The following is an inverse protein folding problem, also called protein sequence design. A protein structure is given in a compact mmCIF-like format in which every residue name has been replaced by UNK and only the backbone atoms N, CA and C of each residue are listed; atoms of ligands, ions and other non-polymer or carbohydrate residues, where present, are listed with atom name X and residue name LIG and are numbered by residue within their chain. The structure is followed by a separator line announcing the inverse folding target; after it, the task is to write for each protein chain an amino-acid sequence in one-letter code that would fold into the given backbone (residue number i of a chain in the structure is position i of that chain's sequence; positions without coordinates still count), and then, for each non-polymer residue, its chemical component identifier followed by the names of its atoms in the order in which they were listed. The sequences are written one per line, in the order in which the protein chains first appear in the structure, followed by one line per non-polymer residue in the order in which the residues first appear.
data_IF_834825257859
#
_entry.id   IF_834825257859
#
_cell.length_a   1.000
_cell.length_b   1.000
_cell.length_c   1.000
_cell.angle_alpha   90.00
_cell.angle_beta   90.00
_cell.angle_gamma   90.00
#
_symmetry.space_group_name_H-M   'P 1'
#
loop_
_entity.id
_entity.type
_entity.pdbx_description
1 polymer ?
#
# COMPACT_ATOMS: atom_id res chain seq x y z
N UNK A 1 -2.73 20.48 0.36
CA UNK A 1 -1.39 21.81 0.52
C UNK A 1 -1.44 22.15 2.00
N UNK A 2 -2.38 23.14 2.49
CA UNK A 2 -2.62 24.07 3.70
C UNK A 2 -2.81 23.47 4.97
N UNK A 3 -3.11 22.03 4.81
CA UNK A 3 -2.96 21.17 6.07
C UNK A 3 -1.98 20.64 6.14
N UNK A 4 -0.92 20.49 5.36
CA UNK A 4 0.69 19.82 5.30
C UNK A 4 1.41 20.71 6.10
N UNK A 5 1.26 22.01 5.35
CA UNK A 5 1.94 23.28 6.02
C UNK A 5 1.99 23.82 7.06
N UNK A 6 0.16 23.45 7.89
CA UNK A 6 -0.17 23.82 8.70
C UNK A 6 0.28 23.17 9.86
N UNK A 7 -0.17 21.87 9.44
CA UNK A 7 0.32 20.53 10.49
C UNK A 7 1.97 19.63 10.14
N UNK A 8 2.36 20.20 9.64
CA UNK A 8 3.77 19.61 9.42
C UNK A 8 4.15 18.32 9.43
N UNK A 9 3.62 17.24 9.14
CA UNK A 9 3.50 15.89 9.44
C UNK A 9 4.35 15.43 8.85
N UNK A 10 5.44 14.60 9.54
CA UNK A 10 6.27 13.57 9.60
C UNK A 10 5.90 12.92 8.04
N UNK A 11 4.61 12.19 8.32
CA UNK A 11 4.41 11.11 7.59
C UNK A 11 3.07 11.31 7.47
N UNK A 12 2.41 11.15 5.97
CA UNK A 12 1.10 11.09 5.50
C UNK A 12 0.84 9.26 5.59
N UNK A 13 -0.45 8.92 5.99
CA UNK A 13 -1.23 7.70 5.39
C UNK A 13 -2.36 7.54 4.62
N UNK A 14 -2.49 6.88 3.43
CA UNK A 14 -3.32 6.91 2.05
C UNK A 14 -3.77 6.12 1.93
N UNK A 15 -4.98 5.94 1.98
CA UNK A 15 -6.60 4.81 1.78
C UNK A 15 -7.57 5.31 1.08
N UNK A 16 -6.94 6.45 -0.26
CA UNK A 16 -8.27 6.82 -0.77
C UNK A 16 -8.26 6.22 -2.06
N UNK A 17 -8.52 6.92 -3.40
CA UNK A 17 -8.23 6.08 -4.40
C UNK A 17 -7.09 6.41 -5.46
N UNK A 18 -7.05 5.15 -6.34
CA UNK A 18 -5.83 5.44 -7.08
C UNK A 18 -5.30 6.48 -7.64
N UNK A 19 -6.64 6.97 -8.20
CA UNK A 19 -5.96 8.48 -9.11
C UNK A 19 -5.94 9.55 -7.66
N UNK A 20 -6.58 9.65 -6.83
CA UNK A 20 -6.50 10.63 -5.59
C UNK A 20 -4.84 9.93 -4.96
N UNK A 21 -4.26 8.79 -4.68
CA UNK A 21 -3.31 8.69 -4.40
C UNK A 21 -2.21 9.32 -5.65
N UNK A 22 -2.53 9.09 -6.83
CA UNK A 22 -1.20 9.60 -7.80
C UNK A 22 -1.10 11.30 -7.54
N UNK A 23 -1.96 11.83 -7.56
CA UNK A 23 -2.31 13.45 -7.32
C UNK A 23 -1.35 13.91 -6.13
N UNK A 24 -2.12 13.04 -5.03
CA UNK A 24 -1.26 13.07 -3.64
C UNK A 24 0.30 13.11 -3.43
N UNK A 25 0.62 12.07 -4.09
CA UNK A 25 2.59 11.15 -4.29
C UNK A 25 2.87 12.62 -4.64
N UNK A 26 2.52 13.12 -6.23
CA UNK A 26 3.04 14.42 -6.39
C UNK A 26 3.65 15.85 -5.26
N UNK A 27 2.19 15.91 -4.92
CA UNK A 27 2.20 16.82 -3.79
C UNK A 27 3.08 16.64 -2.88
N UNK A 28 2.68 15.82 -2.18
CA UNK A 28 3.27 15.49 -0.44
C UNK A 28 4.81 15.17 -0.71
N UNK A 29 5.23 14.58 -1.74
CA UNK A 29 6.53 13.98 -2.23
C UNK A 29 7.58 15.35 -2.25
N UNK A 30 6.90 16.56 -3.32
CA UNK A 30 7.67 17.68 -3.09
C UNK A 30 7.60 18.44 -2.23
N UNK A 31 6.99 18.27 -1.21
CA UNK A 31 6.68 19.11 -0.07
C UNK A 31 7.39 18.50 1.65
N UNK A 32 8.14 17.25 0.60
CA UNK A 32 9.50 16.60 1.68
C UNK A 32 9.11 15.60 2.58
N UNK A 33 7.55 15.34 2.67
CA UNK A 33 6.86 14.59 3.63
C UNK A 33 6.43 13.17 3.37
N UNK A 34 6.89 11.95 4.09
CA UNK A 34 6.91 10.71 3.73
C UNK A 34 5.60 9.88 3.93
N UNK A 35 5.34 9.17 3.21
CA UNK A 35 4.14 8.26 3.26
C UNK A 35 4.12 7.14 3.20
N UNK A 36 3.04 6.53 3.88
CA UNK A 36 2.44 5.05 3.86
C UNK A 36 1.31 4.97 3.05
N UNK A 37 1.59 4.31 1.98
CA UNK A 37 0.10 4.13 1.04
C UNK A 37 -0.34 2.52 1.39
N UNK A 38 -1.84 2.79 1.70
CA UNK A 38 -2.68 1.47 1.25
C UNK A 38 -3.78 0.96 0.51
N UNK A 39 -3.70 2.16 -0.23
CA UNK A 39 -4.33 2.26 -1.27
C UNK A 39 -3.91 1.27 -2.61
N UNK A 40 -4.96 0.23 -2.93
CA UNK A 40 -5.28 -0.77 -4.15
C UNK A 40 -5.38 -0.72 -5.35
N UNK A 41 -5.25 -1.23 -6.17
CA UNK A 41 -5.90 -1.24 -7.31
C UNK A 41 -4.67 -0.10 -8.65
N UNK A 42 -3.27 -0.50 -8.34
CA UNK A 42 -2.53 0.53 -9.15
C UNK A 42 -1.87 -0.89 -10.45
N UNK A 43 -1.86 0.10 -11.79
CA UNK A 43 -1.40 -0.62 -12.64
C UNK A 43 0.30 -0.21 -12.39
N UNK A 44 1.20 -1.22 -13.38
CA UNK A 44 2.56 -1.36 -13.33
C UNK A 44 2.96 0.06 -13.59
N UNK A 45 2.63 0.94 -14.12
CA UNK A 45 2.96 2.55 -14.75
C UNK A 45 2.72 3.08 -13.91
N UNK A 46 1.51 3.32 -13.21
CA UNK A 46 1.02 4.20 -11.77
C UNK A 46 2.15 3.87 -10.79
N UNK A 47 2.52 2.61 -10.60
CA UNK A 47 3.60 2.44 -9.33
C UNK A 47 4.96 2.85 -9.72
N UNK A 48 5.40 2.66 -11.60
CA UNK A 48 6.71 3.51 -11.31
C UNK A 48 6.25 4.95 -11.73
N UNK A 49 5.27 5.93 -11.77
CA UNK A 49 5.44 7.23 -11.80
C UNK A 49 5.37 7.53 -9.91
N UNK A 50 4.49 6.69 -8.75
CA UNK A 50 4.69 6.78 -7.44
C UNK A 50 6.42 6.50 -7.23
N UNK A 51 6.69 5.74 -7.83
CA UNK A 51 8.40 5.75 -7.71
C UNK A 51 9.26 7.03 -8.07
N UNK A 52 9.14 7.13 -8.97
CA UNK A 52 9.80 8.24 -9.91
C UNK A 52 9.66 9.63 -9.15
N UNK A 53 8.43 9.86 -8.33
CA UNK A 53 7.93 10.86 -8.13
C UNK A 53 8.91 11.30 -6.40
N UNK A 54 8.57 9.86 -5.81
CA UNK A 54 9.80 9.81 -4.46
C UNK A 54 11.18 9.78 -4.36
N UNK A 55 11.41 9.31 -5.48
CA UNK A 55 13.05 9.56 -5.64
C UNK A 55 13.57 10.69 -6.33
N UNK A 56 12.60 11.34 -6.95
CA UNK A 56 13.24 12.57 -7.25
C UNK A 56 12.94 13.94 -6.70
N UNK A 57 11.95 13.75 -5.13
CA UNK A 57 12.02 14.40 -4.54
C UNK A 57 12.43 13.89 -3.11
N UNK A 58 13.52 12.84 -2.76
CA UNK A 58 14.26 12.51 -1.94
C UNK A 58 13.14 12.21 -0.40
N UNK A 59 12.24 11.39 -0.44
CA UNK A 59 10.94 11.05 0.07
C UNK A 59 10.70 9.58 0.19
N UNK A 60 10.83 8.90 1.24
CA UNK A 60 10.58 7.82 1.81
C UNK A 60 9.15 7.28 1.63
N UNK A 61 8.46 6.03 1.11
CA UNK A 61 7.82 5.92 0.67
C UNK A 61 7.13 3.95 1.15
N UNK A 62 6.24 3.85 1.92
CA UNK A 62 5.80 1.99 2.06
C UNK A 62 4.71 2.00 1.14
N UNK A 63 4.80 1.22 0.33
CA UNK A 63 3.58 0.63 0.07
C UNK A 63 2.81 -0.45 0.44
N UNK A 64 2.04 -0.27 1.29
CA UNK A 64 1.65 -1.49 1.96
C UNK A 64 -0.18 -1.95 1.31
N UNK A 65 -0.37 -2.49 0.38
CA UNK A 65 -1.79 -3.35 -0.14
C UNK A 65 -2.46 -3.69 1.18
N UNK A 66 -1.87 -4.50 2.01
CA UNK A 66 -2.18 -5.19 3.19
C UNK A 66 -1.29 -4.79 4.77
N UNK A 67 -2.05 -4.11 5.35
CA UNK A 67 -1.44 -3.45 6.69
C UNK A 67 -1.58 -4.34 7.27
N UNK A 68 -2.15 -5.36 7.76
CA UNK A 68 -2.32 -6.66 8.91
C UNK A 68 -0.78 -7.65 9.02
N UNK A 69 -0.38 -7.21 10.02
CA UNK A 69 1.01 -8.47 10.38
C UNK A 69 0.62 -9.62 10.10
N UNK A 70 -0.25 -10.31 10.33
CA UNK A 70 -1.00 -11.72 10.89
C UNK A 70 -0.81 -12.33 9.28
N UNK A 71 -1.61 -11.08 7.78
CA UNK A 71 -1.72 -11.55 6.91
C UNK A 71 -0.32 -11.69 5.97
N UNK A 72 0.02 -10.63 6.43
CA UNK A 72 1.55 -10.42 5.40
C UNK A 72 2.62 -12.13 5.85
N UNK A 73 2.62 -12.15 7.27
CA UNK A 73 3.01 -13.37 8.13
C UNK A 73 2.71 -14.62 7.06
N UNK A 74 1.53 -14.82 6.66
CA UNK A 74 1.09 -15.44 6.72
C UNK A 74 1.33 -15.66 5.05
N UNK A 75 1.10 -15.21 4.48
CA UNK A 75 1.96 -14.95 3.27
C UNK A 75 3.30 -15.36 2.90
N UNK A 76 4.04 -15.14 3.65
CA UNK A 76 5.38 -15.51 3.82
C UNK A 76 5.57 -16.52 4.00
N UNK A 77 5.15 -17.85 5.38
CA UNK A 77 4.76 -18.57 5.31
C UNK A 77 3.97 -19.77 4.50
N UNK A 78 3.06 -19.62 3.68
CA UNK A 78 2.56 -20.03 2.77
C UNK A 78 3.20 -20.39 1.58
N UNK A 79 4.03 -18.97 1.52
CA UNK A 79 5.25 -19.64 0.43
C UNK A 79 5.88 -20.45 0.33
N UNK A 80 6.74 -20.20 1.69
CA UNK A 80 7.78 -21.06 1.75
C UNK A 80 7.24 -22.85 1.96
N UNK A 81 5.91 -22.79 2.34
CA UNK A 81 5.28 -23.99 2.42
C UNK A 81 5.35 -24.74 1.13
N UNK A 82 4.41 -23.71 -0.15
CA UNK A 82 4.29 -24.18 -1.52
C UNK A 82 5.23 -24.87 -2.05
N UNK A 83 7.00 -24.34 -1.73
CA UNK A 83 7.80 -24.89 -2.10
C UNK A 83 8.63 -26.06 -1.43
N UNK A 84 8.43 -26.14 0.07
CA UNK A 84 8.57 -27.37 0.59
C UNK A 84 7.51 -28.84 0.27
N UNK A 85 5.84 -28.10 0.25
CA UNK A 85 4.93 -29.22 -0.06
C UNK A 85 4.45 -29.39 -1.11
N UNK A 86 5.38 -28.99 -1.99
CA UNK A 86 5.16 -29.51 -3.66
C UNK A 86 4.18 -30.61 -3.81
N UNK A 87 4.31 -31.24 -3.74
CA UNK A 87 3.35 -32.63 -3.66
C UNK A 87 1.89 -32.76 -3.32
N UNK A 88 1.58 -32.19 -2.46
CA UNK A 88 0.15 -32.15 -1.63
C UNK A 88 -0.70 -30.97 -2.33
N UNK A 89 -1.72 -30.96 -1.99
CA UNK A 89 -2.77 -29.92 -2.65
C UNK A 89 -2.95 -28.95 -1.51
N UNK A 90 -3.45 -27.79 -2.55
CA UNK A 90 -3.62 -26.66 -1.86
C UNK A 90 -4.64 -25.98 -1.88
N UNK A 91 -5.55 -25.85 -0.39
CA UNK A 91 -7.33 -25.07 -0.50
C UNK A 91 -6.51 -23.62 -0.20
N UNK A 92 -7.35 -22.71 -0.50
CA UNK A 92 -7.75 -21.71 0.22
C UNK A 92 -9.47 -21.35 0.68
N UNK A 93 -9.72 -21.64 1.74
CA UNK A 93 -11.17 -21.48 1.98
C UNK A 93 -11.31 -19.68 3.03
N UNK A 94 -12.01 -18.73 2.67
CA UNK A 94 -12.52 -17.68 3.30
C UNK A 94 -13.74 -17.54 3.54
N UNK A 95 -13.88 -16.83 4.69
CA UNK A 95 -15.34 -16.52 5.46
C UNK A 95 -15.09 -14.87 5.82
N UNK A 96 -16.04 -14.22 5.43
CA UNK A 96 -16.66 -12.66 5.17
C UNK A 96 -17.84 -12.39 5.97
N UNK A 97 -17.60 -11.50 7.04
CA UNK A 97 -19.24 -11.36 7.19
C UNK A 97 -20.23 -10.84 6.62
N UNK A 98 -20.89 -10.59 6.44
CA UNK A 98 -22.41 -10.50 5.61
C UNK A 98 -22.63 -9.18 6.16
N UNK A 99 -21.98 -8.28 5.88
CA UNK A 99 -22.17 -6.95 5.37
C UNK A 99 -23.55 -6.48 4.68
N UNK A 100 -24.66 -6.37 5.36
CA UNK A 100 -25.48 -6.30 4.81
C UNK A 100 -26.22 -5.13 4.26
N UNK A 101 -25.99 -4.51 3.02
CA UNK A 101 -26.07 -2.82 2.71
C UNK A 101 -27.40 -2.30 3.37
N UNK A 102 -27.46 -1.73 4.13
CA UNK A 102 -28.45 -0.78 4.43
C UNK A 102 -28.98 0.44 3.28
#
# INVERSE_FOLDING_TARGET
EEIILKCRPDVIVDFSKPEATLRNVDIISKMKVNMVIGTTGFSELELKKIKKSTYINNTGIVHAPNITLGVNVLMILSKLASILLNNYDFEISEAHFNIISS
#
